data_IF_966601699004
#
_entry.id   IF_966601699004
#
_cell.length_a   1.000
_cell.length_b   1.000
_cell.length_c   1.000
_cell.angle_alpha   90.00
_cell.angle_beta   90.00
_cell.angle_gamma   90.00
#
_symmetry.space_group_name_H-M   'P 1'
#
loop_
_entity.id
_entity.type
_entity.pdbx_description
1 polymer ?
#
# COMPACT_ATOMS: atom_id res chain seq x y z
N UNK A 1 -13.01 38.38 -3.88
CA UNK A 1 -13.53 37.63 -3.77
C UNK A 1 -13.00 36.11 -4.96
N UNK A 2 -12.17 35.56 -3.94
CA UNK A 2 -11.23 34.62 -4.34
C UNK A 2 -11.73 32.96 -4.36
N UNK A 3 -12.04 32.83 -5.38
CA UNK A 3 -12.75 31.69 -5.66
C UNK A 3 -11.62 30.60 -6.77
N UNK A 4 -10.58 30.21 -6.10
CA UNK A 4 -9.77 29.04 -6.40
C UNK A 4 -9.50 28.11 -5.21
N UNK A 5 -10.02 26.80 -5.43
CA UNK A 5 -9.27 25.67 -5.43
C UNK A 5 -10.60 24.43 -5.93
N UNK A 6 -10.60 24.37 -7.18
CA UNK A 6 -10.63 23.05 -7.87
C UNK A 6 -9.90 22.10 -7.20
N UNK A 7 -10.16 21.18 -6.85
CA UNK A 7 -9.55 19.74 -6.57
C UNK A 7 -9.13 19.16 -7.47
N UNK A 8 -7.95 18.81 -8.54
CA UNK A 8 -7.36 18.13 -9.07
C UNK A 8 -7.71 16.93 -9.23
N UNK A 9 -9.04 16.20 -9.47
CA UNK A 9 -9.11 14.93 -9.61
C UNK A 9 -8.51 14.28 -10.72
N UNK A 10 -7.13 13.76 -10.20
CA UNK A 10 -5.92 12.94 -11.17
C UNK A 10 -7.10 11.57 -11.21
N UNK A 11 -7.62 11.79 -12.59
CA UNK A 11 -8.16 10.40 -13.08
C UNK A 11 -6.42 9.58 -13.60
N UNK A 12 -6.60 8.54 -12.11
CA UNK A 12 -5.79 7.30 -13.00
C UNK A 12 -6.26 6.90 -13.62
N UNK A 13 -6.20 7.03 -15.08
CA UNK A 13 -6.23 5.69 -16.23
C UNK A 13 -6.53 4.42 -15.69
N UNK A 14 -8.06 4.16 -15.43
CA UNK A 14 -8.10 2.52 -15.09
C UNK A 14 -7.97 1.95 -16.18
N UNK A 15 -6.49 1.50 -15.99
CA UNK A 15 -6.18 0.52 -17.21
C UNK A 15 -6.68 -0.93 -16.69
N UNK A 16 -7.62 -1.31 -18.19
CA UNK A 16 -8.55 -2.32 -18.61
C UNK A 16 -7.33 -3.08 -18.79
N UNK A 17 -8.00 -4.01 -18.78
CA UNK A 17 -7.40 -5.48 -19.76
C UNK A 17 -8.83 -6.01 -20.48
N UNK A 18 -8.52 -5.79 -21.39
CA UNK A 18 -9.56 -5.84 -22.64
C UNK A 18 -8.87 -7.71 -23.21
N UNK A 19 -9.78 -8.39 -22.83
CA UNK A 19 -9.31 -9.98 -23.24
C UNK A 19 -9.69 -10.46 -24.55
N UNK A 20 -9.36 -11.02 -25.81
CA UNK A 20 -10.31 -11.66 -26.57
C UNK A 20 -10.85 -12.67 -25.95
N UNK A 21 -12.67 -13.05 -26.32
CA UNK A 21 -12.88 -14.13 -26.11
C UNK A 21 -13.03 -14.91 -27.22
N UNK A 22 -12.32 -16.14 -26.79
CA UNK A 22 -12.10 -17.32 -28.03
C UNK A 22 -13.53 -17.52 -28.37
N UNK A 23 -14.42 -17.72 -27.53
CA UNK A 23 -15.46 -18.47 -28.18
C UNK A 23 -16.62 -17.55 -29.24
N UNK A 24 -16.31 -16.10 -29.25
CA UNK A 24 -16.59 -14.77 -29.85
C UNK A 24 -16.10 -13.97 -30.57
N UNK A 25 -14.86 -13.66 -30.59
CA UNK A 25 -14.00 -12.50 -31.52
C UNK A 25 -14.91 -11.24 -30.76
N UNK A 26 -14.80 -11.45 -29.86
CA UNK A 26 -15.50 -9.92 -28.46
C UNK A 26 -14.34 -9.78 -27.80
N UNK A 27 -13.98 -8.62 -27.62
CA UNK A 27 -12.90 -7.92 -26.41
C UNK A 27 -14.06 -8.20 -25.16
N UNK A 28 -13.42 -8.30 -24.25
CA UNK A 28 -14.42 -8.86 -23.02
C UNK A 28 -13.44 -8.20 -21.75
N UNK A 29 -14.03 -6.98 -21.15
CA UNK A 29 -13.36 -6.55 -20.03
C UNK A 29 -13.70 -7.42 -18.94
N UNK A 30 -11.95 -7.77 -18.68
CA UNK A 30 -11.44 -8.36 -17.33
C UNK A 30 -10.62 -7.48 -16.17
N UNK A 31 -11.81 -7.61 -15.05
CA UNK A 31 -11.01 -6.59 -13.91
C UNK A 31 -11.54 -7.70 -12.73
N UNK A 32 -10.36 -7.86 -12.06
CA UNK A 32 -10.69 -8.44 -10.55
C UNK A 32 -12.03 -8.33 -9.96
N UNK A 33 -12.51 -6.66 -9.80
CA UNK A 33 -13.73 -6.52 -9.53
C UNK A 33 -14.55 -7.12 -9.70
N UNK A 34 -14.96 -7.30 -11.70
CA UNK A 34 -15.92 -8.29 -11.95
C UNK A 34 -15.68 -9.36 -11.65
N UNK A 35 -14.82 -10.63 -11.57
CA UNK A 35 -14.70 -11.43 -11.00
C UNK A 35 -15.37 -11.71 -9.70
N UNK A 36 -14.97 -10.66 -8.74
CA UNK A 36 -15.93 -10.62 -7.07
C UNK A 36 -16.93 -10.32 -7.40
N UNK A 37 -17.37 -9.22 -7.83
CA UNK A 37 -18.70 -8.77 -7.84
C UNK A 37 -19.50 -9.98 -8.68
N UNK A 38 -19.20 -11.03 -9.60
CA UNK A 38 -19.79 -12.20 -9.55
C UNK A 38 -19.09 -13.66 -9.41
N UNK A 39 -19.01 -13.74 -8.15
CA UNK A 39 -18.69 -15.10 -7.75
C UNK A 39 -19.77 -15.20 -7.01
N UNK A 40 -19.54 -17.33 -6.74
CA UNK A 40 -21.07 -17.83 -6.66
C UNK A 40 -21.84 -17.18 -5.64
N UNK A 41 -22.80 -17.48 -5.04
CA UNK A 41 -23.38 -17.85 -3.70
C UNK A 41 -22.81 -18.18 -2.64
N UNK A 42 -21.96 -19.58 -3.12
CA UNK A 42 -21.32 -20.19 -2.10
C UNK A 42 -19.96 -18.85 -1.74
N UNK A 43 -19.69 -18.21 -1.84
CA UNK A 43 -18.80 -17.36 -1.55
C UNK A 43 -19.27 -15.63 -1.40
N UNK A 44 -20.61 -15.56 -0.67
CA UNK A 44 -20.96 -14.24 -0.77
C UNK A 44 -20.41 -13.81 0.50
N UNK A 45 -20.47 -14.44 1.48
CA UNK A 45 -19.58 -13.91 2.68
C UNK A 45 -17.96 -13.74 2.75
N UNK A 46 -17.28 -13.47 1.86
CA UNK A 46 -16.20 -13.35 1.98
C UNK A 46 -15.64 -11.93 1.35
N UNK A 47 -14.89 -11.67 1.68
CA UNK A 47 -14.48 -10.24 1.61
C UNK A 47 -13.87 -10.54 0.47
N UNK A 48 -13.27 -8.96 0.10
CA UNK A 48 -11.89 -8.93 -1.66
C UNK A 48 -10.75 -9.55 -0.96
N UNK A 49 -10.68 -9.35 0.12
CA UNK A 49 -8.91 -9.60 0.45
C UNK A 49 -8.87 -10.85 0.53
N UNK A 50 -9.83 -11.61 0.84
CA UNK A 50 -9.62 -12.94 1.31
C UNK A 50 -10.45 -13.74 -0.10
N UNK A 51 -10.78 -13.64 -1.03
CA UNK A 51 -11.69 -13.67 -1.93
C UNK A 51 -9.93 -14.56 -3.03
N UNK A 52 -9.17 -13.15 -3.26
CA UNK A 52 -8.08 -12.89 -3.69
C UNK A 52 -6.89 -14.25 -2.79
N UNK A 53 -6.86 -13.76 -1.70
CA UNK A 53 -5.99 -14.75 -0.75
C UNK A 53 -5.78 -16.42 -1.08
N UNK A 54 -7.14 -16.80 -1.32
CA UNK A 54 -7.74 -17.96 -1.60
C UNK A 54 -8.29 -18.73 -2.82
N UNK A 55 -8.83 -17.80 -3.42
CA UNK A 55 -9.55 -18.10 -4.76
C UNK A 55 -8.22 -17.48 -6.21
N UNK A 56 -9.10 -17.99 -6.69
CA UNK A 56 -8.22 -17.43 -8.34
C UNK A 56 -8.91 -17.71 -9.75
N UNK A 57 -9.16 -16.96 -10.63
CA UNK A 57 -9.96 -17.31 -11.56
C UNK A 57 -9.02 -18.23 -12.78
N UNK A 58 -9.32 -19.49 -13.35
CA UNK A 58 -8.53 -20.42 -14.14
C UNK A 58 -9.82 -20.80 -15.22
N UNK A 59 -9.59 -20.79 -16.88
CA UNK A 59 -10.47 -21.35 -17.95
C UNK A 59 -10.15 -22.45 -17.25
N UNK A 60 -11.85 -23.21 -18.22
CA UNK A 60 -12.70 -24.30 -17.48
C UNK A 60 -11.53 -25.39 -18.64
N UNK A 61 -11.15 -25.94 -17.76
CA UNK A 61 -10.77 -27.87 -18.80
C UNK A 61 -11.92 -28.59 -18.46
N UNK A 62 -11.75 -30.05 -19.22
CA UNK A 62 -12.55 -30.81 -19.65
C UNK A 62 -12.61 -31.61 -18.68
N UNK A 63 -11.35 -31.53 -17.56
CA UNK A 63 -11.51 -32.09 -15.85
C UNK A 63 -12.68 -31.56 -15.24
N UNK A 64 -12.45 -30.19 -15.31
CA UNK A 64 -13.51 -28.87 -14.41
C UNK A 64 -14.41 -29.69 -14.63
N UNK A 65 -15.10 -29.27 -15.78
CA UNK A 65 -16.77 -29.56 -16.49
C UNK A 65 -17.05 -30.78 -16.00
N UNK A 66 -16.46 -32.45 -15.63
CA UNK A 66 -16.82 -33.43 -15.53
C UNK A 66 -16.50 -33.14 -13.43
N UNK A 67 -15.97 -32.82 -12.91
CA UNK A 67 -16.17 -31.99 -11.78
C UNK A 67 -17.23 -31.25 -11.38
N UNK A 68 -17.65 -30.36 -12.17
CA UNK A 68 -18.99 -29.71 -11.82
C UNK A 68 -20.29 -30.15 -12.00
N UNK A 69 -20.25 -31.17 -13.12
CA UNK A 69 -21.69 -31.51 -12.95
C UNK A 69 -21.44 -32.60 -12.46
N UNK A 70 -20.51 -33.73 -11.79
CA UNK A 70 -20.68 -34.38 -10.57
C UNK A 70 -20.87 -34.27 -9.23
N UNK A 71 -20.01 -32.75 -8.77
CA UNK A 71 -20.42 -32.02 -7.93
C UNK A 71 -22.13 -31.33 -7.79
N UNK A 72 -22.50 -31.04 -8.96
CA UNK A 72 -24.17 -30.73 -9.74
C UNK A 72 -25.07 -32.15 -8.74
N UNK A 73 -25.06 -32.92 -9.32
CA UNK A 73 -25.70 -34.37 -9.42
C UNK A 73 -25.35 -35.16 -7.68
N UNK A 74 -24.44 -34.65 -7.21
CA UNK A 74 -24.14 -35.09 -5.74
C UNK A 74 -24.82 -34.33 -4.64
N UNK A 75 -25.17 -32.85 -4.80
CA UNK A 75 -25.94 -31.93 -4.08
C UNK A 75 -27.30 -32.90 -3.18
N UNK A 76 -27.52 -33.90 -3.69
CA UNK A 76 -28.61 -34.72 -3.07
C UNK A 76 -28.40 -35.87 -1.87
N UNK A 77 -26.76 -36.40 -1.75
CA UNK A 77 -26.51 -37.19 -0.73
C UNK A 77 -25.53 -37.00 -0.37
N UNK A 78 -25.12 -36.52 1.12
CA UNK A 78 -23.84 -36.48 1.76
C UNK A 78 -23.43 -38.40 2.15
N UNK A 79 -22.83 -38.87 1.34
CA UNK A 79 -22.07 -40.17 1.61
C UNK A 79 -20.15 -39.61 1.34
N UNK A 80 -19.82 -39.61 2.42
CA UNK A 80 -18.49 -39.63 2.54
C UNK A 80 -17.83 -40.90 2.31
N UNK A 81 -17.51 -41.21 1.52
CA UNK A 81 -16.78 -42.30 1.27
C UNK A 81 -15.21 -42.17 1.21
N UNK A 82 -13.92 -41.84 2.04
CA UNK A 82 -13.00 -41.98 1.43
C UNK A 82 -12.00 -42.01 0.27
N UNK A 83 -12.29 -40.99 -0.62
CA UNK A 83 -11.75 -41.11 -2.10
C UNK A 83 -10.12 -41.19 -1.17
N UNK A 84 -9.13 -42.27 -2.48
CA UNK A 84 -8.08 -42.11 -2.44
C UNK A 84 -7.23 -41.18 -2.93
N UNK A 85 -6.24 -40.67 -2.58
CA UNK A 85 -5.63 -39.70 -2.92
C UNK A 85 -5.18 -38.38 -2.89
N UNK A 86 -4.85 -37.09 -2.99
CA UNK A 86 -5.13 -35.51 -2.87
C UNK A 86 -6.91 -35.08 -3.16
N UNK A 87 -6.99 -34.65 -1.93
CA UNK A 87 -8.35 -34.05 -2.06
C UNK A 87 -8.48 -32.61 -3.52
N UNK A 88 -9.50 -32.83 -4.27
CA UNK A 88 -9.06 -31.92 -5.59
C UNK A 88 -9.85 -30.18 -4.79
N UNK A 89 -8.72 -29.51 -5.58
CA UNK A 89 -9.63 -28.20 -4.94
C UNK A 89 -10.97 -27.72 -5.45
N UNK A 90 -11.55 -27.06 -4.28
CA UNK A 90 -12.86 -26.28 -4.86
C UNK A 90 -12.92 -25.90 -5.75
N UNK A 91 -14.41 -25.51 -6.57
CA UNK A 91 -14.85 -25.21 -7.77
C UNK A 91 -15.56 -24.25 -7.56
N UNK A 92 -16.04 -23.64 -8.41
CA UNK A 92 -17.12 -22.40 -7.69
C UNK A 92 -17.25 -22.01 -9.36
N UNK A 93 -18.69 -22.05 -10.00
CA UNK A 93 -18.61 -20.50 -11.31
C UNK A 93 -19.50 -19.95 -10.96
N UNK A 94 -18.62 -18.52 -11.95
CA UNK A 94 -19.17 -17.45 -11.86
C UNK A 94 -21.25 -17.15 -12.19
N UNK A 95 -21.38 -16.15 -11.59
CA UNK A 95 -22.71 -16.41 -11.87
C UNK A 95 -22.95 -15.82 -13.54
N UNK A 96 -24.24 -16.35 -14.26
CA UNK A 96 -24.86 -15.50 -15.27
C UNK A 96 -24.07 -14.37 -15.90
N UNK A 97 -24.53 -12.99 -14.52
CA UNK A 97 -23.74 -11.78 -15.48
C UNK A 97 -22.40 -11.31 -15.62
N UNK A 98 -21.20 -12.49 -15.24
CA UNK A 98 -19.50 -12.39 -15.33
C UNK A 98 -19.65 -12.40 -17.26
N UNK A 99 -18.87 -11.60 -17.64
CA UNK A 99 -18.36 -11.96 -18.87
C UNK A 99 -18.29 -13.17 -19.77
N UNK A 100 -17.21 -14.02 -18.51
CA UNK A 100 -16.72 -14.97 -18.82
C UNK A 100 -17.10 -16.10 -17.76
N UNK A 101 -18.45 -16.07 -17.89
CA UNK A 101 -19.02 -17.52 -16.58
C UNK A 101 -19.21 -18.49 -17.69
N UNK A 102 -19.33 -18.72 -18.80
CA UNK A 102 -19.24 -19.69 -19.77
C UNK A 102 -17.49 -20.67 -19.87
N UNK A 103 -16.61 -19.23 -20.05
CA UNK A 103 -15.28 -19.83 -20.10
C UNK A 103 -14.57 -19.99 -19.11
N UNK A 104 -14.76 -19.50 -18.02
CA UNK A 104 -13.45 -19.38 -16.62
C UNK A 104 -14.44 -19.81 -15.11
N UNK A 105 -13.83 -20.88 -14.57
CA UNK A 105 -14.19 -20.41 -13.26
C UNK A 105 -13.50 -20.14 -11.95
N UNK A 106 -14.03 -20.36 -10.57
CA UNK A 106 -13.11 -19.95 -9.47
C UNK A 106 -12.81 -21.24 -9.06
N UNK A 107 -11.35 -20.69 -8.72
CA UNK A 107 -10.66 -22.63 -8.28
C UNK A 107 -10.13 -22.08 -6.68
N UNK A 108 -10.11 -22.98 -5.44
CA UNK A 108 -9.98 -22.66 -4.66
C UNK A 108 -8.25 -22.59 -4.52
N UNK A 109 -7.15 -22.09 -4.02
CA UNK A 109 -5.83 -22.27 -3.81
C UNK A 109 -5.96 -22.89 -3.01
N UNK A 110 -4.35 -24.02 -2.83
CA UNK A 110 -4.01 -25.01 -2.26
C UNK A 110 -3.37 -24.38 -1.15
N UNK A 111 -2.91 -23.05 -1.30
CA UNK A 111 -1.86 -22.63 -0.19
C UNK A 111 -2.40 -21.32 -0.50
N UNK A 112 -2.94 -20.36 0.44
CA UNK A 112 -2.92 -18.53 0.61
C UNK A 112 -2.25 -18.31 -0.01
N UNK A 113 -2.21 -16.78 -0.18
CA UNK A 113 -1.51 -15.79 -0.75
C UNK A 113 -2.04 -14.61 -0.39
N UNK A 114 -0.93 -13.43 -0.05
CA UNK A 114 -1.05 -12.09 0.56
C UNK A 114 -1.45 -11.37 -0.33
N UNK A 115 -2.87 -10.97 -1.21
CA UNK A 115 -2.69 -9.71 -1.93
C UNK A 115 -1.82 -9.20 -2.25
N UNK A 116 -1.46 -8.37 -3.29
CA UNK A 116 -0.90 -7.50 -3.29
C UNK A 116 -1.45 -5.84 -3.39
N UNK A 117 -1.95 -4.79 -2.60
CA UNK A 117 -2.94 -3.82 -3.14
C UNK A 117 -1.96 -2.62 -4.12
N UNK A 118 -2.60 -2.76 -5.11
CA UNK A 118 -2.22 -1.80 -6.38
C UNK A 118 -2.81 -0.55 -6.10
N UNK A 119 -2.02 0.39 -6.41
CA UNK A 119 -3.09 1.77 -6.31
C UNK A 119 -2.51 3.23 -4.82
N UNK A 120 -3.36 4.19 -4.61
CA UNK A 120 -2.89 4.37 -3.51
C UNK A 120 -3.02 3.72 -2.40
N UNK A 121 -1.90 4.14 -1.42
CA UNK A 121 -1.75 3.35 -0.08
C UNK A 121 -3.47 3.66 0.82
N UNK A 122 -3.57 2.49 1.57
CA UNK A 122 -4.80 2.95 2.77
C UNK A 122 -4.10 3.53 3.43
N UNK A 123 -4.92 4.93 3.54
CA UNK A 123 -4.64 6.18 4.03
C UNK A 123 -4.64 5.96 6.03
N UNK A 124 -4.36 6.59 6.55
CA UNK A 124 -4.37 6.64 8.38
C UNK A 124 -5.70 6.95 8.64
N UNK A 125 -6.15 6.10 9.97
CA UNK A 125 -7.63 6.43 10.96
C UNK A 125 -7.13 7.61 11.72
N UNK A 126 -5.93 8.11 11.90
CA UNK A 126 -6.12 9.40 12.62
C UNK A 126 -5.96 10.70 11.95
N UNK A 127 -6.02 10.72 10.89
CA UNK A 127 -6.05 12.06 10.23
C UNK A 127 -7.50 12.34 9.69
N UNK A 128 -7.64 13.26 10.35
CA UNK A 128 -9.12 14.15 9.58
C UNK A 128 -9.62 13.72 8.77
N UNK A 129 -8.36 14.73 8.10
CA UNK A 129 -8.75 14.67 6.54
C UNK A 129 -8.48 13.55 5.68
N UNK A 130 -8.57 12.85 6.31
CA UNK A 130 -7.94 11.02 5.28
C UNK A 130 -9.15 10.13 6.10
N UNK A 131 -9.86 10.30 6.73
CA UNK A 131 -10.90 9.38 7.72
C UNK A 131 -11.93 8.67 7.32
N UNK A 132 -12.61 9.57 6.12
CA UNK A 132 -13.74 8.81 4.97
C UNK A 132 -13.15 7.87 4.70
N UNK A 133 -11.89 8.19 4.19
CA UNK A 133 -11.12 7.37 3.13
C UNK A 133 -10.65 5.96 3.26
N UNK A 134 -9.55 6.16 4.65
CA UNK A 134 -9.43 4.94 5.21
C UNK A 134 -10.36 4.43 5.69
N UNK A 135 -11.96 4.32 6.15
CA UNK A 135 -13.20 3.29 6.30
C UNK A 135 -13.62 2.99 5.08
N UNK A 136 -13.53 3.58 4.24
CA UNK A 136 -13.84 3.28 2.61
C UNK A 136 -12.68 2.45 2.10
N UNK A 137 -11.96 2.71 2.48
CA UNK A 137 -10.66 1.41 1.49
C UNK A 137 -10.78 0.37 2.51
N UNK A 138 -10.82 -0.04 4.23
CA UNK A 138 -10.64 -0.97 5.01
C UNK A 138 -12.55 -1.39 4.68
N UNK A 139 -13.32 -0.94 4.58
CA UNK A 139 -14.59 -1.86 4.15
C UNK A 139 -14.62 -2.40 2.87
N UNK A 140 -14.35 -1.86 1.72
CA UNK A 140 -13.72 -2.43 0.08
C UNK A 140 -13.28 -3.94 0.38
N UNK A 141 -11.95 -3.60 1.16
CA UNK A 141 -11.56 -4.57 1.07
C UNK A 141 -11.56 -5.90 2.24
N UNK A 142 -12.18 -6.02 3.38
CA UNK A 142 -12.57 -6.81 4.40
C UNK A 142 -13.80 -6.90 4.94
N UNK A 143 -15.10 -6.19 4.08
CA UNK A 143 -16.36 -6.67 4.25
C UNK A 143 -16.58 -7.35 2.77
N UNK A 144 -17.60 -8.53 3.14
CA UNK A 144 -18.27 -8.98 2.14
C UNK A 144 -19.33 -8.25 1.26
N UNK A 145 -19.02 -7.61 -0.20
CA UNK A 145 -19.75 -7.01 -1.07
C UNK A 145 -20.02 -7.24 -2.21
N UNK A 146 -21.09 -6.58 -3.30
CA UNK A 146 -21.46 -7.18 -4.41
C UNK A 146 -21.17 -5.36 -4.99
N UNK A 147 -22.19 -4.73 -4.43
CA UNK A 147 -22.10 -3.11 -4.82
C UNK A 147 -21.99 -2.53 -3.50
N UNK A 148 -21.46 -0.94 -4.42
CA UNK A 148 -20.86 -0.14 -2.94
C UNK A 148 -22.40 0.29 -2.28
N UNK A 149 -23.35 0.17 -2.32
CA UNK A 149 -24.74 0.50 -1.18
C UNK A 149 -24.58 -0.77 0.06
N UNK A 150 -24.01 -2.13 -0.14
CA UNK A 150 -23.87 -2.85 0.70
C UNK A 150 -22.43 -2.78 1.86
N UNK A 151 -21.98 -1.49 1.38
CA UNK A 151 -20.76 -1.08 2.14
C UNK A 151 -21.37 0.33 2.58
N UNK A 152 -22.07 1.29 1.83
CA UNK A 152 -21.98 2.37 2.33
C UNK A 152 -23.65 3.03 2.08
N UNK A 153 -24.42 3.69 2.60
CA UNK A 153 -26.17 4.12 2.32
C UNK A 153 -25.89 5.59 2.08
N UNK A 154 -26.52 6.09 1.00
CA UNK A 154 -27.00 7.17 0.94
C UNK A 154 -26.57 8.12 2.06
N UNK A 155 -27.55 8.29 2.68
CA UNK A 155 -27.30 8.74 4.25
C UNK A 155 -26.41 8.62 5.40
N UNK A 156 -25.47 7.68 4.99
CA UNK A 156 -24.37 7.23 6.68
C UNK A 156 -23.38 7.85 5.85
N UNK A 157 -22.33 8.25 6.59
CA UNK A 157 -20.76 8.51 5.95
C UNK A 157 -19.92 7.34 6.07
N UNK A 158 -19.40 7.36 5.74
CA UNK A 158 -18.10 5.67 5.51
C UNK A 158 -17.53 5.55 7.39
N UNK A 159 -17.15 6.53 7.97
CA UNK A 159 -16.93 6.42 9.50
C UNK A 159 -18.39 5.36 10.01
N UNK A 160 -19.49 5.88 10.41
CA UNK A 160 -21.00 5.38 10.86
C UNK A 160 -21.27 3.86 10.01
N UNK A 161 -20.82 4.05 9.15
CA UNK A 161 -20.58 2.31 7.96
C UNK A 161 -19.96 1.00 8.47
N UNK A 162 -18.50 1.84 8.58
CA UNK A 162 -17.52 0.77 9.55
C UNK A 162 -17.91 0.55 10.88
N UNK A 163 -18.35 1.47 11.92
CA UNK A 163 -18.79 1.29 13.31
C UNK A 163 -19.70 0.20 13.03
N UNK A 164 -20.81 0.06 12.34
CA UNK A 164 -21.87 -0.58 12.84
C UNK A 164 -21.66 -1.99 11.85
N UNK A 165 -20.88 -2.42 10.72
CA UNK A 165 -20.26 -3.16 10.15
C UNK A 165 -19.47 -3.82 10.61
N UNK A 166 -18.30 -3.00 11.58
CA UNK A 166 -17.29 -3.61 11.89
C UNK A 166 -17.08 -5.12 12.72
N UNK A 167 -18.67 -5.13 13.65
CA UNK A 167 -18.56 -6.58 14.28
C UNK A 167 -18.93 -7.89 13.34
N UNK A 168 -18.74 -7.72 11.81
CA UNK A 168 -19.09 -8.50 10.98
C UNK A 168 -17.65 -9.17 10.44
N UNK A 169 -16.50 -8.35 10.97
CA UNK A 169 -15.53 -8.34 10.31
C UNK A 169 -14.28 -9.59 11.04
N UNK A 170 -13.86 -10.39 10.90
CA UNK A 170 -12.80 -11.37 10.86
C UNK A 170 -12.18 -11.56 11.93
N UNK A 171 -11.83 -11.97 13.25
CA UNK A 171 -10.39 -11.42 14.23
C UNK A 171 -9.49 -11.35 13.12
N UNK A 172 -8.98 -12.45 12.31
CA UNK A 172 -7.95 -12.71 11.29
C UNK A 172 -7.81 -11.05 10.03
N UNK A 173 -9.00 -10.74 9.66
CA UNK A 173 -9.12 -9.75 9.01
C UNK A 173 -8.57 -8.07 10.21
N UNK A 174 -9.58 -8.19 11.25
CA UNK A 174 -8.93 -7.08 12.18
C UNK A 174 -7.68 -7.08 12.55
N UNK A 175 -6.35 -7.80 12.57
CA UNK A 175 -5.28 -8.51 12.82
C UNK A 175 -4.48 -7.70 11.40
N UNK A 176 -4.92 -7.64 10.12
CA UNK A 176 -4.14 -7.51 8.98
C UNK A 176 -4.78 -5.72 8.82
N UNK A 177 -5.80 -5.30 9.16
CA UNK A 177 -6.28 -3.72 9.07
C UNK A 177 -5.59 -2.91 10.50
N UNK A 178 -5.19 -3.60 11.74
CA UNK A 178 -4.21 -3.20 12.80
C UNK A 178 -2.42 -3.30 12.06
N UNK A 179 -2.18 -4.11 11.24
CA UNK A 179 -1.44 -4.29 10.80
C UNK A 179 -0.88 -2.76 9.58
N UNK A 180 -1.98 -2.53 8.78
CA UNK A 180 -2.00 -1.34 7.92
C UNK A 180 -1.94 -0.33 8.48
N UNK A 181 -2.53 0.24 9.49
CA UNK A 181 -2.25 1.50 10.41
C UNK A 181 -0.83 1.63 10.62
N UNK A 182 -0.61 0.16 11.33
CA UNK A 182 0.96 0.10 12.10
C UNK A 182 1.94 0.49 11.02
N UNK A 183 1.93 -0.18 9.78
CA UNK A 183 2.68 0.30 8.56
C UNK A 183 2.77 1.51 8.16
N UNK A 184 1.75 2.15 8.36
CA UNK A 184 1.45 3.64 8.33
C UNK A 184 2.30 4.93 8.89
N UNK A 185 2.15 3.92 10.37
CA UNK A 185 2.83 4.85 11.39
C UNK A 185 3.93 4.82 11.67
N UNK A 186 4.68 3.84 11.14
CA UNK A 186 6.09 3.48 11.16
C UNK A 186 6.46 4.02 9.64
N UNK A 187 5.86 4.15 9.11
CA UNK A 187 6.11 4.99 7.56
C UNK A 187 7.01 6.69 8.04
N UNK A 188 5.75 7.16 8.80
CA UNK A 188 5.59 8.59 8.97
C UNK A 188 6.79 8.89 9.92
N UNK A 189 6.94 7.99 11.09
CA UNK A 189 8.01 8.27 11.95
C UNK A 189 9.40 8.01 11.19
N UNK A 190 9.55 7.02 10.54
CA UNK A 190 11.04 7.11 9.39
C UNK A 190 11.26 8.22 8.60
N UNK A 191 10.05 8.72 8.06
CA UNK A 191 10.05 9.78 7.12
C UNK A 191 10.04 11.42 7.54
N UNK A 192 9.18 11.22 8.67
CA UNK A 192 10.11 12.66 9.44
C UNK A 192 11.14 12.71 10.19
N UNK A 193 11.75 11.39 10.73
CA UNK A 193 13.21 11.37 10.91
C UNK A 193 14.14 11.81 10.20
N UNK A 194 13.91 11.03 8.86
CA UNK A 194 14.64 11.17 7.97
C UNK A 194 14.76 13.10 7.29
N UNK A 195 13.54 13.43 7.16
CA UNK A 195 13.07 14.70 7.44
C UNK A 195 13.78 15.70 8.04
N UNK A 196 13.98 15.14 9.67
CA UNK A 196 15.00 15.95 10.34
C UNK A 196 16.52 15.71 10.18
N UNK A 197 16.79 14.52 9.45
CA UNK A 197 18.29 14.58 9.30
C UNK A 197 18.70 15.77 8.17
N UNK A 198 17.66 15.40 7.31
CA UNK A 198 18.39 16.59 5.84
C UNK A 198 18.44 17.95 6.45
N UNK A 199 17.15 18.58 7.11
CA UNK A 199 17.38 19.59 7.60
C UNK A 199 18.66 20.08 8.83
N UNK A 200 19.45 19.30 9.41
CA UNK A 200 20.44 18.99 10.44
C UNK A 200 21.41 19.22 9.22
N UNK A 201 21.71 18.37 8.12
CA UNK A 201 22.62 18.52 7.20
C UNK A 201 22.78 18.79 6.55
N UNK A 202 21.24 20.25 6.02
CA UNK A 202 21.52 21.58 5.88
C UNK A 202 21.82 22.95 6.42
N UNK A 203 21.18 22.56 7.66
CA UNK A 203 21.60 23.29 8.96
C UNK A 203 23.10 23.79 9.11
N UNK A 204 23.90 22.74 9.06
CA UNK A 204 25.27 22.69 8.79
C UNK A 204 26.17 23.25 7.28
N UNK A 205 25.47 23.40 6.92
CA UNK A 205 26.19 23.99 5.14
C UNK A 205 26.02 25.41 4.97
N UNK A 206 24.84 25.95 5.95
CA UNK A 206 24.97 27.46 5.79
C UNK A 206 25.73 28.25 6.96
N UNK A 207 26.94 28.11 6.54
CA UNK A 207 27.85 29.45 7.07
C UNK A 207 28.38 30.06 5.97
N UNK A 208 27.75 30.49 4.85
CA UNK A 208 27.99 31.25 3.52
C UNK A 208 28.28 32.50 3.82
N UNK A 209 29.33 32.98 4.89
CA UNK A 209 29.87 34.36 4.87
C UNK A 209 31.29 34.22 5.11
N UNK A 210 32.34 33.63 4.21
CA UNK A 210 33.43 33.36 3.88
C UNK A 210 33.60 33.16 2.54
N UNK A 211 33.08 34.06 1.70
CA UNK A 211 33.71 34.57 0.66
C UNK A 211 34.41 35.81 0.87
N UNK A 212 36.22 35.37 1.18
CA UNK A 212 37.14 36.22 1.20
C UNK A 212 37.13 36.35 -0.56
N UNK A 213 36.51 37.47 -0.67
CA UNK A 213 37.10 38.47 -2.08
C UNK A 213 38.30 38.55 -2.13
N UNK A 214 39.05 37.58 -3.34
CA UNK A 214 40.18 38.13 -3.54
C UNK A 214 40.43 39.55 -4.39
N UNK A 215 40.42 40.34 -3.54
CA UNK A 215 41.47 42.09 -4.15
C UNK A 215 42.56 41.56 -3.79
N UNK A 216 43.64 41.87 -4.82
CA UNK A 216 44.80 41.78 -5.25
C UNK A 216 45.19 43.40 -4.35
N UNK A 217 46.26 42.93 -3.66
CA UNK A 217 47.29 43.53 -3.41
C UNK A 217 46.84 45.48 -3.29
N UNK A 218 46.88 45.45 -1.63
CA UNK A 218 48.37 46.43 -1.66
C UNK A 218 48.31 46.66 0.38
N UNK A 219 49.15 46.77 0.89
CA UNK A 219 49.43 47.83 2.12
C UNK A 219 49.40 46.59 3.48
N UNK A 220 50.63 46.17 4.06
CA UNK A 220 50.99 45.95 5.33
C UNK A 220 50.21 45.84 6.29
N UNK A 221 50.46 45.04 7.54
CA UNK A 221 51.20 44.93 8.71
C UNK A 221 51.21 43.56 9.13
N UNK A 222 51.98 43.34 10.39
CA UNK A 222 52.29 42.45 10.60
C UNK A 222 51.31 41.21 11.34
N UNK A 223 51.56 39.74 11.32
CA UNK A 223 50.62 38.83 11.80
C UNK A 223 51.29 38.14 13.15
N UNK A 224 50.86 38.51 14.59
CA UNK A 224 51.36 38.72 16.05
C UNK A 224 49.98 38.23 16.40
N UNK A 225 48.95 38.52 15.93
CA UNK A 225 47.45 38.19 17.29
C UNK A 225 47.07 36.46 16.66
N UNK A 226 47.17 36.15 15.80
CA UNK A 226 46.48 34.71 15.74
C UNK A 226 47.05 33.88 16.77
N UNK A 227 48.22 33.64 17.07
CA UNK A 227 49.04 32.74 17.94
C UNK A 227 48.72 32.94 19.34
N UNK A 228 48.31 33.74 19.87
CA UNK A 228 48.05 34.23 21.23
C UNK A 228 46.34 33.77 21.65
N UNK A 229 45.62 33.51 20.49
CA UNK A 229 43.92 32.83 20.63
C UNK A 229 44.18 31.47 20.48
N UNK A 230 45.30 31.08 19.59
CA UNK A 230 45.36 29.44 19.75
C UNK A 230 45.45 28.65 21.45
N UNK A 231 46.85 29.50 22.26
CA UNK A 231 46.83 29.09 23.50
C UNK A 231 45.93 29.29 24.61
N UNK A 232 44.49 30.09 24.22
CA UNK A 232 43.44 30.31 25.57
C UNK A 232 42.72 29.71 25.19
N UNK A 233 42.47 28.37 24.12
CA UNK A 233 41.32 27.32 23.94
C UNK A 233 41.72 26.13 25.02
N UNK A 234 41.49 26.39 25.90
CA UNK A 234 41.04 24.93 26.74
C UNK A 234 40.39 24.13 25.97
N UNK A 235 40.59 23.01 25.51
CA UNK A 235 40.45 21.87 24.45
C UNK A 235 39.01 20.92 25.37
N UNK A 236 39.23 21.47 27.13
CA UNK A 236 37.88 20.26 27.66
C UNK A 236 37.19 21.17 27.73
N UNK A 237 36.67 22.46 27.00
CA UNK A 237 35.48 22.86 26.98
C UNK A 237 34.60 22.94 26.07
N UNK A 238 34.96 22.15 24.73
CA UNK A 238 34.25 22.06 23.88
C UNK A 238 33.40 20.47 24.58
N UNK A 239 31.50 21.16 24.29
CA UNK A 239 31.02 19.87 24.70
C UNK A 239 30.63 18.50 23.26
N UNK A 240 31.79 17.63 24.19
CA UNK A 240 31.40 16.65 23.78
C UNK A 240 29.95 15.56 23.47
N UNK A 241 29.72 15.92 22.32
CA UNK A 241 28.38 15.41 21.87
C UNK A 241 27.93 13.88 22.51
N UNK A 242 27.47 13.94 23.49
CA UNK A 242 27.10 12.80 24.13
C UNK A 242 26.83 11.66 23.65
N UNK A 243 27.59 10.72 23.14
CA UNK A 243 27.21 9.55 22.65
C UNK A 243 26.93 9.48 21.19
N UNK A 244 27.29 8.49 20.69
CA UNK A 244 27.19 7.52 19.28
C UNK A 244 26.38 6.84 20.12
N UNK A 245 24.67 6.58 18.93
CA UNK A 245 24.28 5.36 18.81
C UNK A 245 24.47 4.58 18.94
N UNK A 246 24.23 3.07 18.55
CA UNK A 246 24.92 1.96 18.68
C UNK A 246 25.65 1.82 16.90
N UNK A 247 26.76 1.21 16.92
CA UNK A 247 27.65 0.77 15.84
C UNK A 247 26.44 0.51 14.39
N UNK A 248 24.95 0.02 14.62
CA UNK A 248 24.24 -0.05 13.69
C UNK A 248 23.49 1.43 13.00
N UNK A 249 23.38 1.80 14.12
CA UNK A 249 22.51 3.46 13.82
C UNK A 249 23.65 4.58 13.29
N UNK A 250 24.97 4.31 13.39
CA UNK A 250 25.61 5.19 12.49
C UNK A 250 25.91 5.02 11.51
N UNK A 251 26.13 3.45 11.09
CA UNK A 251 25.99 3.31 9.45
C UNK A 251 24.79 3.40 8.68
N UNK A 252 23.32 3.77 9.90
CA UNK A 252 22.45 3.76 9.32
C UNK A 252 22.25 5.01 8.80
N UNK A 253 22.55 5.79 9.94
CA UNK A 253 23.08 7.52 9.62
C UNK A 253 23.80 7.92 8.09
N UNK A 254 25.14 7.20 7.90
CA UNK A 254 26.10 7.29 7.28
C UNK A 254 25.10 7.12 5.71
N UNK A 255 25.06 5.97 6.01
CA UNK A 255 23.76 5.06 4.58
C UNK A 255 22.82 6.25 4.00
N UNK A 256 22.28 6.54 4.88
CA UNK A 256 20.64 7.60 4.99
C UNK A 256 21.71 9.09 4.40
N UNK A 257 22.10 9.61 4.74
CA UNK A 257 23.09 10.83 4.22
C UNK A 257 23.32 10.28 2.54
N UNK A 258 24.53 9.13 2.83
CA UNK A 258 24.86 9.15 1.55
C UNK A 258 24.27 8.76 0.23
N UNK A 259 22.94 8.20 0.63
CA UNK A 259 21.59 7.75 -0.47
C UNK A 259 20.52 9.26 -0.49
N UNK A 260 20.42 10.07 0.38
CA UNK A 260 20.17 11.33 0.13
C UNK A 260 21.28 12.10 -0.80
N UNK A 261 22.17 12.20 -0.97
CA UNK A 261 23.54 12.73 -1.36
C UNK A 261 23.29 12.42 -3.03
N UNK A 262 23.23 11.17 -3.29
CA UNK A 262 22.71 10.60 -4.46
C UNK A 262 22.49 10.67 -5.28
N UNK A 263 21.16 10.93 -5.20
CA UNK A 263 20.50 11.18 -6.24
C UNK A 263 20.18 12.76 -6.29
N UNK A 264 20.81 13.38 -7.73
CA UNK A 264 19.92 14.34 -8.74
C UNK A 264 18.60 14.43 -9.45
N UNK A 265 17.56 14.16 -7.92
CA UNK A 265 16.21 13.89 -8.66
C UNK A 265 15.25 14.97 -8.80
N UNK A 266 15.71 15.95 -8.19
CA UNK A 266 15.54 17.65 -7.66
C UNK A 266 15.66 18.21 -8.79
N UNK A 267 16.93 18.39 -9.39
CA UNK A 267 17.86 19.29 -10.46
C UNK A 267 17.31 20.12 -11.59
N UNK A 268 15.57 19.16 -12.19
CA UNK A 268 14.71 19.73 -13.26
C UNK A 268 13.49 19.81 -13.07
N UNK A 269 13.59 21.30 -12.28
CA UNK A 269 11.93 21.87 -11.93
C UNK A 269 12.62 23.46 -12.56
N UNK A 270 12.16 23.56 -13.45
CA UNK A 270 12.08 24.78 -14.47
C UNK A 270 10.92 24.73 -15.09
#
# INVERSE_FOLDING_TARGET
MDIESEESCIETEEQFSLQLDEASTRYVYVNTRVDYQHRSASLDDICLYDYIRFYRKKPIDAKDRKQLEAQAATKSVESKEPRRGRPFSEREMFQAGHPQASSHINIKRLKPVVPVLLGPPVPRRDREDTRERYYRSILTLFFPWRSIQDLCDVDQTWQQAFTIRHASITSESCKIIDHIQLLQECKNDRDEHLQQVIEAAQSEVVNDNLCPSRNDSDSDDENTGILDVLETIDMSDIPVLKEPGTKSEQIYFEKVVQAVDQPNRFSNIQ
#
